data_IF_438653451751
#
_entry.id   IF_438653451751
#
_cell.length_a   1.000
_cell.length_b   1.000
_cell.length_c   1.000
_cell.angle_alpha   90.00
_cell.angle_beta   90.00
_cell.angle_gamma   90.00
#
_symmetry.space_group_name_H-M   'P 1'
#
loop_
_entity.id
_entity.type
_entity.pdbx_description
1 polymer ?
#
# COMPACT_ATOMS: atom_id res chain seq x y z
N UNK A 1 26.89 -26.33 -49.23
CA UNK A 1 25.38 -25.91 -49.20
C UNK A 1 25.73 -26.19 -47.45
N UNK A 2 25.09 -24.77 -46.76
CA UNK A 2 25.93 -24.37 -45.31
C UNK A 2 24.31 -24.42 -44.70
N UNK A 3 23.95 -25.06 -44.24
CA UNK A 3 22.52 -24.78 -43.44
C UNK A 3 22.89 -24.84 -42.28
N UNK A 4 22.02 -23.24 -42.48
CA UNK A 4 21.53 -22.05 -41.14
C UNK A 4 20.67 -22.74 -40.36
N UNK A 5 20.99 -23.23 -39.18
CA UNK A 5 19.95 -23.58 -38.18
C UNK A 5 19.85 -22.47 -37.88
N UNK A 6 18.09 -21.81 -37.95
CA UNK A 6 17.52 -20.25 -37.56
C UNK A 6 16.97 -20.66 -35.89
N UNK A 7 17.74 -21.00 -34.49
CA UNK A 7 16.94 -21.41 -33.07
C UNK A 7 16.46 -19.95 -33.35
N UNK A 8 14.54 -20.13 -33.42
CA UNK A 8 13.91 -19.73 -33.06
C UNK A 8 13.73 -19.40 -31.09
N UNK A 9 14.26 -18.96 -30.47
CA UNK A 9 13.92 -18.53 -28.80
C UNK A 9 12.44 -18.13 -28.94
N UNK A 10 11.24 -18.90 -28.32
CA UNK A 10 10.22 -18.99 -27.98
C UNK A 10 10.57 -18.07 -26.68
N UNK A 11 10.80 -16.82 -26.64
CA UNK A 11 10.05 -15.90 -25.55
C UNK A 11 8.82 -16.43 -25.05
N UNK A 12 8.50 -17.34 -23.65
CA UNK A 12 6.99 -17.33 -23.42
C UNK A 12 7.10 -16.69 -22.29
N UNK A 13 5.93 -15.35 -22.50
CA UNK A 13 6.10 -14.05 -21.38
C UNK A 13 4.50 -14.68 -20.65
N UNK A 14 5.21 -15.45 -19.06
CA UNK A 14 4.33 -15.93 -18.29
C UNK A 14 3.87 -14.48 -17.76
N UNK A 15 2.80 -14.11 -18.36
CA UNK A 15 1.49 -13.29 -17.40
C UNK A 15 1.11 -14.19 -16.41
N UNK A 16 1.60 -14.15 -15.53
CA UNK A 16 0.90 -14.33 -14.12
C UNK A 16 -0.52 -13.34 -13.95
N UNK A 17 -1.40 -13.84 -13.64
CA UNK A 17 -2.52 -13.02 -13.55
C UNK A 17 -2.72 -12.50 -11.73
N UNK A 18 -2.39 -11.23 -11.91
CA UNK A 18 -2.57 -10.54 -10.68
C UNK A 18 -3.78 -10.99 -10.13
N UNK A 19 -3.76 -11.63 -8.64
CA UNK A 19 -4.58 -12.25 -7.96
C UNK A 19 -5.68 -10.68 -8.15
N UNK A 20 -6.71 -10.88 -8.06
CA UNK A 20 -7.59 -9.97 -7.52
C UNK A 20 -7.57 -9.76 -6.03
N UNK A 21 -7.24 -8.68 -5.51
CA UNK A 21 -7.12 -8.78 -3.94
C UNK A 21 -8.59 -8.54 -3.55
N UNK A 22 -8.72 -8.15 -1.87
CA UNK A 22 -9.96 -8.16 -1.93
C UNK A 22 -10.04 -7.04 -0.87
N UNK A 23 -10.71 -6.04 -1.07
CA UNK A 23 -10.49 -4.97 -0.42
C UNK A 23 -11.60 -4.97 0.64
N UNK A 24 -11.19 -3.99 2.31
CA UNK A 24 -12.07 -3.79 3.35
C UNK A 24 -11.63 -2.77 3.84
N UNK A 25 -12.74 -1.55 4.39
CA UNK A 25 -12.34 -0.89 5.35
C UNK A 25 -13.63 -0.86 6.64
N UNK A 26 -13.26 -0.39 7.50
CA UNK A 26 -13.48 -1.07 9.03
C UNK A 26 -13.92 0.42 10.01
N UNK A 27 -14.79 1.27 10.55
CA UNK A 27 -14.80 2.41 10.87
C UNK A 27 -14.76 2.25 12.13
N UNK A 28 -14.10 2.48 13.71
CA UNK A 28 -14.62 2.50 14.69
C UNK A 28 -14.40 3.80 15.42
N UNK A 29 -15.64 4.01 16.37
CA UNK A 29 -15.50 5.39 17.52
C UNK A 29 -15.27 4.27 18.81
N UNK A 30 -14.26 4.92 19.85
CA UNK A 30 -14.17 4.01 20.75
C UNK A 30 -14.03 2.61 20.69
N UNK A 31 -13.66 1.79 19.92
CA UNK A 31 -13.45 0.21 19.72
C UNK A 31 -14.81 0.39 19.30
N UNK A 32 -15.95 0.98 18.82
CA UNK A 32 -17.31 0.50 18.94
C UNK A 32 -17.71 0.69 16.97
N UNK A 33 -17.76 -0.44 16.35
CA UNK A 33 -18.33 -0.11 14.46
C UNK A 33 -18.80 0.74 14.17
N UNK A 34 -18.84 1.60 13.46
CA UNK A 34 -19.29 2.40 13.56
C UNK A 34 -20.33 2.19 11.77
N UNK A 35 -19.07 1.70 10.88
CA UNK A 35 -19.35 1.25 9.37
C UNK A 35 -18.43 0.13 9.13
N UNK A 36 -18.52 -0.30 7.73
CA UNK A 36 -18.05 -1.13 7.19
C UNK A 36 -18.34 -1.46 5.76
N UNK A 37 -17.07 -2.00 5.18
CA UNK A 37 -17.15 -1.99 3.32
C UNK A 37 -16.21 -3.15 3.27
N UNK A 38 -16.56 -4.35 2.38
CA UNK A 38 -15.75 -5.43 2.52
C UNK A 38 -15.85 -6.01 0.94
N UNK A 39 -15.12 -7.20 0.75
CA UNK A 39 -15.35 -7.91 -0.26
C UNK A 39 -15.64 -7.43 -1.66
N UNK A 40 -14.76 -5.99 -2.06
CA UNK A 40 -14.53 -5.09 -3.01
C UNK A 40 -12.88 -5.88 -3.39
N UNK A 41 -13.30 -6.33 -4.86
CA UNK A 41 -12.17 -7.09 -5.75
C UNK A 41 -11.82 -6.16 -7.06
N UNK A 42 -12.68 -4.59 -6.89
CA UNK A 42 -12.60 -3.57 -7.94
C UNK A 42 -10.73 -2.94 -8.05
N UNK A 43 -10.12 -3.19 -6.75
CA UNK A 43 -9.09 -2.37 -6.40
C UNK A 43 -9.33 -0.84 -5.88
N UNK A 44 -10.68 -0.34 -5.78
CA UNK A 44 -10.84 0.57 -5.34
C UNK A 44 -12.13 0.46 -4.47
N UNK A 45 -12.09 1.59 -2.90
CA UNK A 45 -13.27 1.51 -1.93
C UNK A 45 -12.98 3.12 -1.73
N UNK A 46 -14.60 3.32 -1.52
CA UNK A 46 -15.13 4.66 -1.00
C UNK A 46 -16.16 4.35 0.03
N UNK A 47 -16.04 4.34 1.08
CA UNK A 47 -17.09 4.75 2.34
C UNK A 47 -17.13 6.14 3.22
N UNK A 48 -18.11 6.28 3.45
CA UNK A 48 -18.79 7.50 3.98
C UNK A 48 -19.80 7.33 5.15
N UNK A 49 -18.86 7.61 6.36
CA UNK A 49 -19.63 7.26 7.95
C UNK A 49 -19.78 8.42 8.36
N UNK A 50 -20.93 8.13 9.11
CA UNK A 50 -21.03 9.05 10.25
C UNK A 50 -21.61 8.44 11.99
N UNK A 51 -22.04 9.08 13.02
CA UNK A 51 -22.57 8.95 14.33
C UNK A 51 -22.57 9.87 15.16
N UNK A 52 -22.78 10.03 16.29
CA UNK A 52 -23.10 10.94 17.17
C UNK A 52 -22.22 11.98 17.66
N UNK A 53 -21.02 11.13 17.28
CA UNK A 53 -19.77 11.86 17.96
C UNK A 53 -19.14 12.42 16.40
N UNK A 54 -19.40 12.11 15.02
CA UNK A 54 -18.93 12.46 14.09
C UNK A 54 -19.87 12.81 12.84
N UNK A 55 -19.59 13.63 12.41
CA UNK A 55 -20.54 14.57 11.33
C UNK A 55 -20.55 13.87 9.91
N UNK A 56 -19.19 13.67 9.62
CA UNK A 56 -18.77 12.92 8.28
C UNK A 56 -17.20 12.43 8.53
N UNK A 57 -16.97 11.56 7.79
CA UNK A 57 -16.16 10.18 7.84
C UNK A 57 -16.15 10.09 6.19
N UNK A 58 -14.62 10.00 5.61
CA UNK A 58 -14.67 9.88 4.05
C UNK A 58 -13.42 9.26 4.31
N UNK A 59 -13.73 7.97 3.75
CA UNK A 59 -12.02 7.24 3.19
C UNK A 59 -12.38 6.85 1.63
N UNK A 60 -11.18 6.91 0.86
CA UNK A 60 -11.35 6.59 -0.26
C UNK A 60 -10.08 5.26 -0.30
N UNK A 61 -10.05 4.28 -0.96
CA UNK A 61 -9.02 3.30 -1.21
C UNK A 61 -8.71 2.85 -2.49
N UNK A 62 -7.39 2.72 -2.57
CA UNK A 62 -6.81 1.84 -3.46
C UNK A 62 -6.02 0.69 -3.16
N UNK A 63 -5.81 -0.37 -4.17
CA UNK A 63 -5.00 -1.55 -4.10
C UNK A 63 -5.55 -2.44 -4.99
N UNK A 64 -4.78 -3.46 -4.93
CA UNK A 64 -4.91 -4.65 -6.00
C UNK A 64 -6.50 -4.95 -7.23
N UNK A 65 -6.57 -5.07 -7.84
CA UNK A 65 -5.47 -4.91 -8.79
C UNK A 65 -5.07 -3.29 -10.09
N UNK A 66 -5.79 -2.26 -9.35
CA UNK A 66 -5.48 -1.15 -9.58
C UNK A 66 -4.03 -0.57 -9.27
N UNK A 67 -3.67 -0.99 -7.92
CA UNK A 67 -2.53 -0.71 -7.93
C UNK A 67 -1.23 -1.89 -8.03
N UNK A 68 0.22 -1.94 -8.33
CA UNK A 68 0.66 -2.87 -8.39
C UNK A 68 1.13 -3.71 -7.11
N UNK A 69 1.27 -5.51 -7.50
CA UNK A 69 1.60 -5.86 -6.21
C UNK A 69 0.57 -6.15 -5.25
N UNK A 70 1.33 -5.95 -3.85
CA UNK A 70 0.52 -5.61 -2.69
C UNK A 70 0.54 -4.14 -2.06
N UNK A 71 0.68 -2.75 -3.12
CA UNK A 71 0.85 -1.98 -2.59
C UNK A 71 -0.58 -1.29 -2.15
N UNK A 72 -1.18 -1.02 -1.20
CA UNK A 72 -2.07 -0.45 -0.99
C UNK A 72 -1.95 1.01 -0.24
N UNK A 73 -2.73 1.93 -0.85
CA UNK A 73 -3.25 2.89 -0.06
C UNK A 73 -4.45 3.40 0.02
N UNK A 74 -4.46 4.03 1.45
CA UNK A 74 -5.22 5.14 1.80
C UNK A 74 -5.09 6.44 1.22
N UNK A 75 -6.01 6.77 -0.20
CA UNK A 75 -5.68 7.99 -0.81
C UNK A 75 -6.26 9.25 -0.16
N UNK A 76 -7.10 9.25 0.74
CA UNK A 76 -7.71 10.23 2.08
C UNK A 76 -8.47 9.94 2.80
N UNK A 77 -8.29 10.07 4.13
CA UNK A 77 -9.12 9.84 4.94
C UNK A 77 -9.92 11.51 5.79
N UNK A 78 -10.96 12.17 5.84
CA UNK A 78 -11.09 12.83 5.88
C UNK A 78 -12.67 13.09 6.89
N UNK A 79 -12.08 13.55 8.26
CA UNK A 79 -13.25 12.71 9.50
C UNK A 79 -13.17 14.41 9.68
N UNK A 80 -14.70 14.69 10.51
CA UNK A 80 -15.03 15.58 11.20
C UNK A 80 -16.54 15.68 11.92
N UNK A 81 -15.25 15.69 13.63
CA UNK A 81 -16.24 15.70 14.80
C UNK A 81 -17.59 16.53 14.25
N UNK A 82 -18.80 16.36 15.28
CA UNK A 82 -19.99 16.91 15.27
C UNK A 82 -20.03 17.93 16.21
N UNK A 83 -20.90 18.91 15.71
CA UNK A 83 -21.41 20.07 16.51
C UNK A 83 -21.46 19.63 18.15
N UNK A 84 -21.92 18.60 18.27
CA UNK A 84 -22.60 17.73 19.89
C UNK A 84 -21.52 17.18 20.31
N UNK A 85 -20.26 16.94 19.67
CA UNK A 85 -19.20 16.30 20.21
C UNK A 85 -19.08 16.70 21.22
N UNK A 86 -19.38 15.77 22.62
CA UNK A 86 -18.56 15.57 24.05
C UNK A 86 -17.33 14.47 24.25
N UNK A 87 -17.28 14.94 25.15
CA UNK A 87 -16.19 13.61 25.37
C UNK A 87 -14.74 13.79 24.88
N UNK A 88 -13.51 12.70 25.01
CA UNK A 88 -12.77 12.10 23.73
C UNK A 88 -12.92 11.34 22.96
N UNK A 89 -13.08 11.01 22.06
CA UNK A 89 -13.42 9.79 20.80
C UNK A 89 -11.88 9.51 20.18
N UNK A 90 -11.71 8.53 20.08
CA UNK A 90 -10.64 7.45 19.57
C UNK A 90 -11.68 6.97 17.84
N UNK A 91 -11.33 7.76 17.07
CA UNK A 91 -11.62 7.27 15.50
C UNK A 91 -10.46 6.37 15.29
N UNK A 92 -10.92 5.09 15.00
CA UNK A 92 -10.02 3.89 14.57
C UNK A 92 -10.69 3.32 12.80
N UNK A 93 -9.39 3.58 11.99
CA UNK A 93 -10.09 3.44 10.62
C UNK A 93 -9.22 2.33 10.22
N UNK A 94 -9.43 1.27 9.58
CA UNK A 94 -8.83 0.13 9.34
C UNK A 94 -8.89 -0.14 8.00
N UNK A 95 -8.24 -0.58 7.44
CA UNK A 95 -8.08 -0.79 5.35
C UNK A 95 -6.90 -1.85 6.04
N UNK A 96 -7.38 -2.84 4.83
CA UNK A 96 -6.67 -4.40 4.54
C UNK A 96 -7.36 -4.37 3.20
N UNK A 97 -6.43 -5.64 2.59
CA UNK A 97 -6.77 -6.18 1.47
C UNK A 97 -5.83 -7.96 1.75
N UNK A 98 -6.68 -8.35 1.23
CA UNK A 98 -6.38 -10.19 0.79
C UNK A 98 -6.36 -10.78 -0.28
N UNK A 99 -5.84 -11.93 -0.45
CA UNK A 99 -5.55 -12.39 -1.44
C UNK A 99 -3.98 -11.66 -2.44
N UNK A 100 -3.56 -10.99 -2.29
CA UNK A 100 -2.64 -10.31 -2.74
C UNK A 100 -1.14 -10.63 -2.37
N UNK A 101 -0.19 -10.42 -3.46
CA UNK A 101 1.61 -11.27 -3.17
C UNK A 101 2.46 -10.15 -2.92
N UNK A 102 2.83 -9.78 -1.79
CA UNK A 102 4.08 -8.63 -1.15
C UNK A 102 5.24 -9.60 -0.94
N UNK A 103 6.41 -9.02 -1.12
CA UNK A 103 7.90 -9.62 -1.01
C UNK A 103 8.64 -8.33 -0.77
N UNK A 104 9.58 -8.80 0.21
CA UNK A 104 11.09 -7.70 0.19
C UNK A 104 10.58 -6.72 1.04
N UNK A 105 11.71 -6.04 0.95
CA UNK A 105 11.57 -4.07 1.58
C UNK A 105 9.93 -3.84 1.08
N UNK A 106 9.27 -3.07 2.06
CA UNK A 106 8.29 -2.59 2.17
C UNK A 106 9.07 -0.54 2.50
N UNK A 107 7.82 -0.14 1.45
CA UNK A 107 7.79 1.51 1.98
C UNK A 107 7.36 2.14 2.88
N UNK A 108 6.36 2.64 3.78
CA UNK A 108 5.07 2.93 4.78
C UNK A 108 5.60 4.56 4.07
N UNK A 109 4.59 5.45 3.91
CA UNK A 109 4.58 6.91 3.95
C UNK A 109 3.15 7.05 4.65
N UNK A 110 3.32 8.30 5.69
CA UNK A 110 2.35 8.72 6.35
C UNK A 110 2.17 9.80 6.57
N UNK A 111 1.00 10.45 5.80
CA UNK A 111 1.13 12.41 5.57
C UNK A 111 -0.52 12.47 6.14
N UNK A 112 -0.54 13.49 7.30
CA UNK A 112 -1.57 14.67 7.81
C UNK A 112 -1.69 15.56 7.39
N UNK A 113 -2.52 16.11 6.88
CA UNK A 113 -3.47 17.28 6.24
C UNK A 113 -4.55 17.71 7.11
N UNK A 114 -4.49 19.52 7.58
CA UNK A 114 -5.76 20.05 7.39
C UNK A 114 -6.17 19.75 8.87
N UNK A 115 -5.29 19.73 9.63
CA UNK A 115 -5.97 19.82 11.16
C UNK A 115 -6.23 20.99 11.57
N UNK A 116 -7.82 21.43 11.57
CA UNK A 116 -8.45 22.27 12.29
C UNK A 116 -8.63 21.95 13.63
N UNK A 117 -8.16 23.00 14.66
CA UNK A 117 -8.78 22.66 15.99
C UNK A 117 -7.71 22.18 16.63
N UNK A 118 -7.11 21.20 15.98
CA UNK A 118 -5.22 20.14 16.46
C UNK A 118 -6.32 19.09 17.48
N UNK A 119 -6.69 17.92 16.76
CA UNK A 119 -7.18 16.64 17.44
C UNK A 119 -6.08 16.38 18.44
N UNK A 120 -6.58 15.30 18.78
CA UNK A 120 -5.08 14.31 19.76
C UNK A 120 -4.30 14.03 18.56
N UNK A 121 -3.22 13.37 19.92
CA UNK A 121 -2.03 12.49 18.64
C UNK A 121 -2.94 11.92 17.80
N UNK A 122 -1.97 11.94 16.87
CA UNK A 122 -2.29 10.81 15.29
C UNK A 122 -1.20 9.96 15.48
N UNK A 123 -1.60 8.81 15.13
CA UNK A 123 -0.49 7.71 15.36
C UNK A 123 -1.45 6.93 13.65
N UNK A 124 -0.55 6.52 12.58
CA UNK A 124 -0.59 5.88 11.38
C UNK A 124 -0.01 5.17 11.17
N UNK A 125 -0.29 3.72 11.18
CA UNK A 125 0.05 2.17 10.82
C UNK A 125 0.12 1.20 9.75
N UNK A 126 1.40 0.54 9.50
CA UNK A 126 1.28 0.10 8.05
C UNK A 126 1.35 -1.71 9.06
N UNK A 127 0.76 -2.84 7.55
CA UNK A 127 0.89 -4.02 8.45
C UNK A 127 1.06 -4.80 7.58
N UNK A 128 1.94 -5.98 7.56
CA UNK A 128 2.03 -7.62 6.53
C UNK A 128 1.51 -8.34 7.17
N UNK A 129 0.19 -9.27 6.66
CA UNK A 129 -0.84 -10.26 6.88
C UNK A 129 -1.71 -9.50 7.73
N UNK A 130 -2.90 -9.70 7.23
CA UNK A 130 -4.15 -8.77 7.78
C UNK A 130 -5.40 -9.80 7.19
N UNK A 131 -6.27 -9.72 8.12
CA UNK A 131 -7.96 -9.78 7.97
C UNK A 131 -8.81 -8.76 8.50
N UNK A 132 -9.98 -9.14 7.90
CA UNK A 132 -10.64 -8.30 8.73
C UNK A 132 -11.41 -8.54 10.40
N UNK A 133 -10.40 -9.04 10.81
CA UNK A 133 -10.67 -9.74 12.00
C UNK A 133 -9.38 -8.95 12.96
N UNK A 134 -8.14 -8.88 12.20
CA UNK A 134 -6.85 -8.71 12.74
C UNK A 134 -5.87 -8.16 11.82
N UNK A 135 -5.39 -7.15 12.10
CA UNK A 135 -4.12 -6.05 11.36
C UNK A 135 -2.82 -6.61 10.90
N UNK A 136 -2.50 -8.24 11.68
CA UNK A 136 -1.36 -8.79 11.25
C UNK A 136 -0.46 -8.15 11.95
N UNK A 137 0.89 -8.45 11.39
CA UNK A 137 2.37 -7.28 11.68
C UNK A 137 2.55 -6.35 11.66
N UNK A 138 2.65 -5.75 12.45
CA UNK A 138 3.20 -4.32 12.55
C UNK A 138 4.56 -4.20 11.44
N UNK A 139 4.38 -3.18 10.66
CA UNK A 139 5.37 -2.96 9.62
C UNK A 139 6.08 -1.61 10.43
N UNK A 140 5.38 -1.13 10.03
CA UNK A 140 6.26 0.68 10.59
C UNK A 140 4.47 1.44 11.16
N UNK A 141 5.46 2.29 11.73
CA UNK A 141 4.05 3.25 12.62
C UNK A 141 4.49 4.83 12.74
N UNK A 142 4.10 5.55 12.50
CA UNK A 142 4.61 7.13 12.89
C UNK A 142 3.49 8.02 13.60
N UNK A 143 3.75 8.48 14.63
CA UNK A 143 2.96 9.04 15.71
C UNK A 143 3.06 11.20 15.13
N UNK A 144 1.99 11.46 14.83
CA UNK A 144 2.26 12.95 14.64
C UNK A 144 1.70 13.96 15.96
N UNK A 145 2.38 14.83 16.51
CA UNK A 145 1.53 15.13 17.59
C UNK A 145 0.75 16.29 17.57
N UNK A 146 -0.09 16.49 19.09
CA UNK A 146 -1.15 17.54 19.04
C UNK A 146 -0.74 18.62 18.00
N UNK A 147 -1.78 19.37 17.44
CA UNK A 147 -1.56 20.73 17.04
C UNK A 147 -0.73 20.98 15.66
N UNK A 148 -0.29 19.86 15.31
CA UNK A 148 0.79 20.33 13.64
C UNK A 148 -0.43 20.09 12.79
N UNK A 149 -0.05 21.02 11.67
CA UNK A 149 -1.40 21.56 10.68
C UNK A 149 -0.81 20.75 9.23
N UNK A 150 0.77 20.13 8.88
CA UNK A 150 0.55 19.42 8.20
C UNK A 150 2.33 18.27 8.59
N UNK A 151 1.90 17.15 8.22
CA UNK A 151 3.45 16.10 8.31
C UNK A 151 3.33 15.15 7.55
N UNK A 152 4.00 14.88 7.02
CA UNK A 152 4.97 13.81 6.48
C UNK A 152 5.73 12.74 6.95
N UNK A 153 6.17 11.39 6.78
CA UNK A 153 6.93 10.61 7.18
C UNK A 153 6.96 9.34 6.01
N UNK A 154 8.39 9.01 6.24
CA UNK A 154 8.27 8.41 5.57
C UNK A 154 9.30 6.76 6.07
N UNK A 155 8.71 5.55 6.21
CA UNK A 155 9.79 4.28 7.07
C UNK A 155 9.64 3.42 6.09
N UNK A 156 10.87 2.53 6.06
CA UNK A 156 11.34 1.36 5.42
C UNK A 156 11.40 0.14 6.34
N UNK A 157 10.60 -0.62 5.80
CA UNK A 157 10.50 -2.12 6.62
C UNK A 157 11.12 -3.04 5.65
N UNK A 158 11.66 -3.94 7.13
CA UNK A 158 11.99 -5.41 5.79
C UNK A 158 10.69 -6.53 6.58
N UNK A 159 9.62 -6.63 5.07
CA UNK A 159 8.93 -7.44 5.05
C UNK A 159 9.13 -8.99 4.95
N UNK A 160 8.36 -10.13 4.77
CA UNK A 160 8.68 -11.01 4.06
C UNK A 160 8.11 -11.48 3.13
N UNK A 161 7.43 -12.80 3.05
CA UNK A 161 6.59 -12.96 1.87
C UNK A 161 5.07 -12.89 2.65
N UNK A 162 4.07 -12.26 2.15
CA UNK A 162 2.81 -11.79 2.95
C UNK A 162 1.83 -11.46 1.44
N UNK A 163 0.70 -12.41 1.95
CA UNK A 163 -0.77 -12.40 0.95
C UNK A 163 -1.67 -11.67 1.24
N UNK A 164 -1.49 -10.82 2.15
CA UNK A 164 -2.14 -10.09 2.84
C UNK A 164 -1.40 -8.60 3.65
N UNK A 165 -2.37 -7.41 3.21
CA UNK A 165 -1.74 -6.01 4.31
C UNK A 165 -2.90 -5.72 4.92
N UNK A 166 -2.26 -4.55 5.66
CA UNK A 166 -3.30 -3.28 6.17
C UNK A 166 -2.60 -1.93 6.51
N UNK A 167 -3.69 -1.29 6.45
CA UNK A 167 -3.47 0.67 7.21
C UNK A 167 -4.24 0.38 8.62
N UNK A 168 -3.68 1.47 9.36
CA UNK A 168 -4.53 1.53 10.66
C UNK A 168 -4.50 3.12 11.21
N UNK A 169 -5.39 4.11 10.49
CA UNK A 169 -5.45 5.22 11.27
C UNK A 169 -5.95 5.26 12.95
N UNK A 170 -5.57 6.04 14.10
CA UNK A 170 -5.86 6.00 15.48
C UNK A 170 -5.57 7.60 15.48
N UNK A 171 -6.57 8.11 15.43
CA UNK A 171 -7.05 9.79 15.67
C UNK A 171 -7.69 9.99 17.05
N UNK A 172 -7.17 10.62 18.06
CA UNK A 172 -7.99 10.87 19.15
C UNK A 172 -8.28 12.45 18.88
N UNK A 173 -9.90 12.42 19.38
CA UNK A 173 -10.62 13.54 18.98
C UNK A 173 -10.95 14.28 20.08
N UNK A 174 -10.78 15.81 20.87
CA UNK A 174 -11.06 16.19 22.30
C UNK A 174 -12.12 17.43 22.29
N UNK A 175 -12.69 17.96 20.76
CA UNK A 175 -13.51 19.20 20.60
C UNK A 175 -14.12 19.18 19.70
N UNK A 176 -15.95 19.76 19.75
CA UNK A 176 -16.69 19.95 18.37
C UNK A 176 -16.00 20.43 17.47
N UNK A 177 -16.41 20.01 16.07
CA UNK A 177 -16.09 20.94 15.10
C UNK A 177 -14.05 20.77 14.71
N UNK A 178 -13.45 19.35 15.20
CA UNK A 178 -12.23 19.16 14.69
C UNK A 178 -12.61 18.57 13.81
N UNK A 179 -11.26 18.93 12.76
CA UNK A 179 -11.44 17.78 11.62
C UNK A 179 -9.69 17.45 11.25
N UNK A 180 -9.67 16.44 10.75
CA UNK A 180 -8.61 15.52 10.42
C UNK A 180 -8.44 15.44 8.90
N UNK A 181 -7.49 15.40 8.46
CA UNK A 181 -7.25 14.90 6.95
C UNK A 181 -5.60 13.64 6.75
N UNK A 182 -6.02 12.75 6.25
CA UNK A 182 -4.60 12.22 5.91
C UNK A 182 -4.91 11.04 4.97
N UNK A 183 -3.66 10.85 4.88
CA UNK A 183 -2.98 9.78 3.69
C UNK A 183 -2.18 8.80 4.13
N UNK A 184 -2.08 7.28 4.20
CA UNK A 184 -1.25 6.37 4.47
C UNK A 184 -0.75 5.33 2.76
N UNK A 185 0.23 5.10 2.84
CA UNK A 185 0.44 4.35 1.55
C UNK A 185 1.95 3.73 1.90
N UNK A 186 1.33 2.12 1.61
CA UNK A 186 2.07 1.21 1.68
C UNK A 186 2.42 0.82 0.15
N UNK A 187 4.23 0.92 0.01
CA UNK A 187 4.40 0.03 -1.19
C UNK A 187 5.48 -1.18 -1.25
N UNK A 188 5.08 -1.71 -1.71
CA UNK A 188 6.53 -2.95 -1.81
C UNK A 188 7.64 -2.87 -2.95
N UNK A 189 8.89 -2.92 -3.16
CA UNK A 189 9.69 -2.74 -3.77
C UNK A 189 9.87 -4.28 -4.06
N UNK A 190 9.24 -4.59 -5.13
CA UNK A 190 9.74 -5.70 -6.12
C UNK A 190 11.37 -5.38 -7.13
N UNK A 191 12.14 -5.57 -7.31
CA UNK A 191 13.20 -5.95 -8.21
C UNK A 191 11.91 -6.97 -9.26
N UNK A 192 12.43 -5.28 -10.43
CA UNK A 192 11.37 -6.05 -11.53
C UNK A 192 12.33 -7.20 -11.89
N UNK A 193 11.90 -8.60 -11.92
CA UNK A 193 12.28 -10.08 -12.65
C UNK A 193 12.77 -9.72 -14.31
N UNK A 194 12.00 -8.65 -14.99
CA UNK A 194 12.47 -8.50 -16.31
C UNK A 194 13.85 -7.32 -16.49
N UNK A 195 14.11 -6.73 -15.46
CA UNK A 195 15.32 -5.57 -15.43
C UNK A 195 16.80 -6.76 -15.36
N UNK A 196 16.45 -7.70 -13.94
CA UNK A 196 17.66 -8.97 -13.99
C UNK A 196 17.69 -9.59 -15.22
N UNK A 197 16.84 -9.92 -15.89
CA UNK A 197 16.43 -11.23 -17.39
C UNK A 197 16.96 -10.16 -18.36
N UNK A 198 16.78 -9.17 -18.27
CA UNK A 198 17.29 -8.50 -19.49
C UNK A 198 19.10 -8.09 -19.60
N UNK A 199 19.12 -7.87 -18.25
CA UNK A 199 20.72 -7.88 -17.53
C UNK A 199 21.44 -8.79 -17.95
N UNK A 200 20.88 -9.67 -17.38
CA UNK A 200 21.00 -11.35 -17.95
C UNK A 200 21.64 -11.50 -19.51
N UNK A 201 20.15 -10.95 -19.97
CA UNK A 201 20.33 -11.15 -21.97
C UNK A 201 21.06 -10.19 -22.44
N UNK A 202 21.51 -9.46 -22.10
CA UNK A 202 22.49 -7.88 -22.67
C UNK A 202 23.94 -8.47 -22.31
N UNK A 203 24.30 -8.66 -21.29
CA UNK A 203 25.28 -9.64 -20.64
C UNK A 203 25.75 -11.07 -21.90
N UNK A 204 24.88 -11.96 -21.77
CA UNK A 204 25.03 -12.87 -22.38
C UNK A 204 25.18 -12.82 -24.01
N UNK A 205 24.65 -11.79 -24.35
CA UNK A 205 24.61 -11.27 -26.14
C UNK A 205 26.06 -10.40 -26.17
N UNK A 206 26.58 -9.76 -25.39
CA UNK A 206 27.92 -9.08 -25.53
C UNK A 206 28.83 -10.02 -25.45
N UNK A 207 28.49 -11.52 -24.37
CA UNK A 207 29.88 -12.51 -24.17
C UNK A 207 29.66 -13.03 -25.52
N UNK A 208 28.65 -13.58 -25.91
CA UNK A 208 28.56 -14.28 -27.37
C UNK A 208 28.89 -13.54 -28.58
N UNK A 209 28.93 -11.82 -28.43
CA UNK A 209 29.52 -11.45 -29.97
C UNK A 209 31.04 -11.12 -29.40
N UNK A 210 31.39 -10.72 -28.76
CA UNK A 210 32.60 -11.23 -28.30
C UNK A 210 33.32 -12.56 -28.41
N UNK A 211 33.29 -13.71 -28.14
CA UNK A 211 33.63 -14.91 -28.76
C UNK A 211 33.36 -14.83 -30.24
N UNK A 212 32.68 -14.59 -30.79
CA UNK A 212 32.32 -14.55 -32.44
C UNK A 212 33.73 -13.77 -33.08
N UNK A 213 34.07 -12.67 -32.45
CA UNK A 213 35.22 -11.60 -33.27
C UNK A 213 36.22 -12.35 -32.82
N UNK A 214 36.80 -13.12 -31.70
CA UNK A 214 37.74 -13.35 -31.25
C UNK A 214 38.32 -15.01 -32.00
N UNK A 215 37.23 -15.49 -32.77
CA UNK A 215 37.33 -16.61 -33.55
C UNK A 215 37.63 -16.31 -35.15
N UNK A 216 37.51 -15.24 -35.62
CA UNK A 216 37.58 -14.46 -36.91
C UNK A 216 38.99 -14.15 -37.01
N UNK A 217 39.66 -13.68 -35.77
CA UNK A 217 41.45 -13.24 -35.72
C UNK A 217 42.47 -14.42 -35.35
N UNK A 218 41.69 -15.74 -35.78
CA UNK A 218 42.54 -17.27 -34.93
C UNK A 218 42.82 -17.63 -36.28
N UNK A 219 41.79 -17.04 -37.38
CA UNK A 219 42.12 -18.08 -39.11
C UNK A 219 42.33 -17.11 -40.23
N UNK A 220 43.29 -16.01 -39.75
CA UNK A 220 43.79 -15.58 -41.06
C UNK A 220 45.12 -15.01 -40.35
#
# INVERSE_FOLDING_TARGET
MKNLFLSSVFLATFTIPAAAGVLGIEVFDNSTLVDSLSGLTTGTAHLTASDAAFSDIQVNVEGSPVLPFADLSSTSLDATAATGFTGTHTLTVEVFQTGVSGRGPTQSTFTVNGLIGGPGPTTESTFEGGSSSSLGTLLSAHTFPVGLTNGSAQLDAAAGSFTADALEYQIAFAAPNQSFGGSVELTTSVPEPSTWAMLIVGFAFLGWAASRRNREWNHA
#
